data_IF_936574436245
#
_entry.id   IF_936574436245
#
_cell.length_a   1.000
_cell.length_b   1.000
_cell.length_c   1.000
_cell.angle_alpha   90.00
_cell.angle_beta   90.00
_cell.angle_gamma   90.00
#
_symmetry.space_group_name_H-M   'P 1'
#
loop_
_entity.id
_entity.type
_entity.pdbx_description
1 polymer ?
#
# COMPACT_ATOMS: atom_id res chain seq x y z
N UNK A 1 2.23 -6.26 2.01
CA UNK A 1 2.84 -5.88 0.60
C UNK A 1 2.04 -5.40 0.33
N UNK A 2 1.70 -4.17 -0.76
CA UNK A 2 1.16 -3.13 -1.06
C UNK A 2 1.16 -3.43 -3.02
N UNK A 3 0.43 -3.68 -3.66
CA UNK A 3 0.57 -3.15 -4.89
C UNK A 3 0.07 -1.53 -4.84
N UNK A 4 0.56 -0.87 -6.00
CA UNK A 4 0.83 0.26 -6.41
C UNK A 4 0.59 0.58 -7.60
N UNK A 5 -0.55 1.01 -8.45
CA UNK A 5 -0.95 1.27 -9.44
C UNK A 5 -1.00 2.84 -10.27
N UNK A 6 -0.41 3.46 -10.61
CA UNK A 6 -0.89 4.92 -11.38
C UNK A 6 -1.91 4.86 -12.51
N UNK A 7 -2.86 5.56 -12.74
CA UNK A 7 -3.87 5.49 -13.93
C UNK A 7 -3.84 6.69 -14.63
N UNK A 8 -3.29 7.52 -15.64
CA UNK A 8 -4.03 8.47 -16.50
C UNK A 8 -5.16 8.56 -16.73
N UNK A 9 -6.24 9.13 -16.14
CA UNK A 9 -7.70 9.25 -16.52
C UNK A 9 -8.33 11.08 -16.06
N UNK A 10 -8.74 11.34 -17.40
CA UNK A 10 -9.72 12.99 -17.19
C UNK A 10 -8.26 14.19 -16.84
N UNK A 11 -7.17 14.11 -17.09
CA UNK A 11 -6.50 14.58 -17.36
C UNK A 11 -5.92 14.74 -15.61
N UNK A 12 -6.26 13.80 -15.13
CA UNK A 12 -5.37 13.35 -13.46
C UNK A 12 -4.79 12.01 -13.53
N UNK A 13 -3.89 12.00 -12.19
CA UNK A 13 -3.32 10.87 -11.83
C UNK A 13 -4.38 10.06 -10.79
N UNK A 14 -4.55 9.22 -10.81
CA UNK A 14 -5.38 8.42 -10.07
C UNK A 14 -4.60 7.22 -9.74
N UNK A 15 -3.88 7.18 -7.71
CA UNK A 15 -3.28 6.09 -7.40
C UNK A 15 -4.06 5.16 -6.90
N UNK A 16 -4.05 3.57 -7.04
CA UNK A 16 -4.78 2.51 -6.84
C UNK A 16 -3.47 1.72 -6.03
N UNK A 17 -3.96 1.98 -4.47
CA UNK A 17 -3.39 0.96 -3.62
C UNK A 17 -4.19 0.07 -2.81
N UNK A 18 -3.65 -1.28 -2.63
CA UNK A 18 -4.03 -2.04 -1.90
C UNK A 18 -3.41 -3.33 -1.59
N UNK A 19 -3.77 -4.25 -0.60
CA UNK A 19 -3.08 -5.01 -0.10
C UNK A 19 -3.33 -6.62 -0.96
N UNK A 20 -4.42 -6.23 -1.15
CA UNK A 20 -5.29 -7.72 -2.39
C UNK A 20 -5.24 -7.71 -3.82
N UNK A 21 -4.56 -8.53 -3.75
CA UNK A 21 -4.43 -8.93 -5.44
C UNK A 21 -5.85 -8.88 -6.91
N UNK A 22 -7.41 -9.11 -5.97
CA UNK A 22 -8.68 -9.06 -6.64
C UNK A 22 -8.76 -7.59 -6.02
N UNK A 23 -8.82 -6.61 -5.11
CA UNK A 23 -9.55 -5.70 -5.05
C UNK A 23 -8.56 -4.61 -5.96
N UNK A 24 -6.98 -4.95 -5.62
CA UNK A 24 -6.56 -4.15 -6.52
C UNK A 24 -6.49 -4.01 -8.00
N UNK A 25 -6.63 -5.42 -8.68
CA UNK A 25 -7.33 -5.72 -10.11
C UNK A 25 -8.63 -5.27 -10.75
N UNK A 26 -9.58 -4.99 -9.55
CA UNK A 26 -10.95 -4.72 -9.41
C UNK A 26 -11.05 -3.58 -9.99
N UNK A 27 -10.62 -2.56 -9.13
CA UNK A 27 -10.13 -0.99 -8.87
C UNK A 27 -9.64 -0.24 -10.67
N UNK A 28 -8.58 -0.98 -10.59
CA UNK A 28 -7.65 -1.43 -11.91
C UNK A 28 -9.13 -1.14 -13.04
N UNK A 29 -9.54 -1.84 -13.48
CA UNK A 29 -10.40 -2.55 -14.64
C UNK A 29 -11.36 -1.59 -14.21
N UNK A 30 -12.28 -1.18 -13.26
CA UNK A 30 -12.92 0.24 -13.80
C UNK A 30 -12.96 1.33 -14.00
N UNK A 31 -11.26 1.82 -13.58
CA UNK A 31 -10.96 3.08 -13.94
C UNK A 31 -10.49 3.04 -15.52
N UNK A 32 -10.13 1.67 -15.92
CA UNK A 32 -9.68 1.15 -17.24
C UNK A 32 -11.15 1.40 -18.50
N UNK A 33 -12.29 0.89 -17.69
CA UNK A 33 -13.36 1.30 -18.25
C UNK A 33 -14.19 2.07 -18.13
N UNK A 34 -13.69 3.84 -18.04
CA UNK A 34 -13.62 4.70 -17.77
C UNK A 34 -12.81 5.54 -18.98
N UNK A 35 -11.88 5.02 -19.59
CA UNK A 35 -11.09 5.26 -20.45
C UNK A 35 -9.24 5.48 -19.95
N UNK A 36 -9.24 5.10 -18.50
CA UNK A 36 -7.98 5.01 -18.15
C UNK A 36 -6.79 4.45 -18.40
N UNK A 37 -5.76 4.68 -18.55
CA UNK A 37 -4.53 4.10 -19.19
C UNK A 37 -3.77 4.04 -17.94
N UNK A 38 -3.28 2.86 -17.30
CA UNK A 38 -2.03 2.53 -16.77
C UNK A 38 -0.75 3.05 -16.71
N UNK A 39 0.30 3.92 -16.22
CA UNK A 39 1.13 3.98 -16.68
C UNK A 39 2.04 4.06 -16.11
N UNK A 40 1.69 3.28 -14.59
CA UNK A 40 2.77 2.98 -13.62
C UNK A 40 1.90 1.81 -12.80
N UNK A 41 3.02 0.16 -12.76
CA UNK A 41 2.34 -0.29 -11.42
C UNK A 41 3.62 -1.02 -10.94
N UNK A 42 3.85 -0.78 -9.54
CA UNK A 42 4.65 -1.25 -8.60
C UNK A 42 4.41 -2.52 -7.46
N UNK A 43 5.14 -3.13 -6.78
CA UNK A 43 4.73 -4.03 -5.86
C UNK A 43 5.90 -3.17 -4.67
N UNK A 44 5.01 -3.08 -3.53
CA UNK A 44 5.87 -2.33 -2.59
C UNK A 44 5.87 -3.58 -1.19
N UNK A 45 6.98 -4.84 -0.85
CA UNK A 45 7.01 -5.22 0.16
C UNK A 45 6.67 -4.25 1.51
N UNK A 46 6.03 -4.52 2.59
CA UNK A 46 6.07 -4.19 3.66
C UNK A 46 7.49 -4.74 4.54
N UNK A 47 8.11 -3.50 4.14
CA UNK A 47 9.81 -3.08 5.08
C UNK A 47 9.04 -2.76 6.12
N UNK A 48 8.81 -3.26 7.30
CA UNK A 48 8.75 -2.66 8.68
C UNK A 48 9.53 -1.80 9.03
N UNK A 49 8.43 -0.78 8.87
CA UNK A 49 8.61 0.92 9.15
C UNK A 49 10.21 1.09 10.10
N UNK A 50 10.54 1.25 10.23
CA UNK A 50 11.70 1.80 11.27
C UNK A 50 11.53 3.10 11.79
N UNK A 51 11.42 3.26 13.13
CA UNK A 51 11.49 4.75 13.52
C UNK A 51 12.96 5.05 14.27
N UNK A 52 13.53 6.32 14.00
CA UNK A 52 14.78 6.57 15.12
C UNK A 52 14.51 7.32 16.37
N UNK A 53 14.77 6.37 17.11
CA UNK A 53 14.77 6.31 18.82
C UNK A 53 15.86 7.04 19.70
N UNK A 54 16.61 8.22 19.57
CA UNK A 54 18.00 8.59 20.28
C UNK A 54 18.85 8.59 19.70
N UNK A 55 18.62 8.28 17.62
CA UNK A 55 19.80 7.98 16.67
C UNK A 55 20.36 6.76 16.99
N UNK A 56 19.04 5.81 16.86
CA UNK A 56 19.51 4.39 17.03
C UNK A 56 18.08 4.09 15.98
N UNK A 57 18.14 3.25 14.71
CA UNK A 57 17.03 2.69 13.87
C UNK A 57 16.07 1.91 14.67
N UNK A 58 15.25 1.95 14.92
CA UNK A 58 14.44 1.16 15.79
C UNK A 58 13.56 0.03 14.80
N UNK A 59 12.84 -0.63 14.62
CA UNK A 59 11.61 -1.24 13.49
C UNK A 59 10.36 -1.23 14.70
N UNK A 60 10.01 -0.57 14.07
CA UNK A 60 8.61 -0.42 14.69
C UNK A 60 7.47 -1.06 13.82
N UNK A 61 6.70 -2.54 14.39
CA UNK A 61 6.20 -3.03 13.78
C UNK A 61 4.79 -2.06 13.49
N UNK A 62 4.59 -2.20 12.13
CA UNK A 62 3.28 -1.04 11.89
C UNK A 62 2.02 -1.47 11.88
N UNK A 63 1.72 -2.61 12.57
CA UNK A 63 0.88 -3.41 13.27
C UNK A 63 0.76 -3.39 14.71
N UNK A 64 0.46 -2.63 15.01
CA UNK A 64 0.27 -2.89 16.97
C UNK A 64 -0.98 -3.96 16.95
N UNK A 65 0.17 -4.84 16.73
CA UNK A 65 -0.68 -6.25 17.88
C UNK A 65 -0.19 -5.60 19.48
N UNK A 66 -1.13 -4.54 19.60
CA UNK A 66 -0.99 -3.92 21.15
C UNK A 66 -0.74 -5.60 21.66
N UNK A 67 0.33 -5.67 22.53
CA UNK A 67 0.36 -7.15 23.22
C UNK A 67 -0.60 -7.29 24.23
N UNK A 68 -1.35 -8.70 23.53
CA UNK A 68 -1.98 -9.42 24.48
C UNK A 68 -0.61 -10.52 25.23
N UNK A 69 0.06 -9.63 26.34
CA UNK A 69 0.49 -10.54 26.91
C UNK A 69 -0.82 -10.35 28.20
N UNK A 70 -1.35 -11.52 28.08
CA UNK A 70 -2.21 -12.12 29.35
C UNK A 70 -1.48 -12.85 30.31
N UNK A 71 -0.84 -12.36 30.89
CA UNK A 71 -0.09 -13.01 32.28
C UNK A 71 -0.34 -12.28 33.59
N UNK A 72 -1.39 -12.84 33.89
CA UNK A 72 -1.93 -12.44 35.62
C UNK A 72 -2.93 -13.03 35.88
#
# INVERSE_FOLDING_TARGET
MFLVSYVWLHNQIHAVISESVHTHNQALYRLMQQGGTIIQNERKDNDLGSVIVNGKRSVWPLTKSEGLKVNG
#
